data_IF_542187878230
#
_entry.id   IF_542187878230
#
_cell.length_a   1.000
_cell.length_b   1.000
_cell.length_c   1.000
_cell.angle_alpha   90.00
_cell.angle_beta   90.00
_cell.angle_gamma   90.00
#
_symmetry.space_group_name_H-M   'P 1'
#
loop_
_entity.id
_entity.type
_entity.pdbx_description
1 polymer ?
#
# COMPACT_ATOMS: atom_id res chain seq x y z
N UNK A 1 -71.56 13.19 23.57
CA UNK A 1 -69.71 14.25 23.50
C UNK A 1 -68.88 13.39 24.01
N UNK A 2 -69.30 13.13 25.20
CA UNK A 2 -67.75 12.58 25.94
C UNK A 2 -67.11 11.24 25.27
N UNK A 3 -67.85 10.60 24.32
CA UNK A 3 -67.33 9.32 23.68
C UNK A 3 -66.07 9.79 22.48
N UNK A 4 -66.48 11.09 21.71
CA UNK A 4 -65.73 11.10 20.25
C UNK A 4 -64.66 11.79 21.07
N UNK A 5 -64.26 12.76 21.64
CA UNK A 5 -62.94 13.26 22.36
C UNK A 5 -62.26 11.93 22.87
N UNK A 6 -62.17 10.83 23.35
CA UNK A 6 -61.23 9.75 23.44
C UNK A 6 -60.66 9.64 22.40
N UNK A 7 -61.44 9.17 21.31
CA UNK A 7 -61.00 8.58 19.67
C UNK A 7 -60.03 9.27 18.90
N UNK A 8 -59.96 11.09 19.49
CA UNK A 8 -59.34 11.70 19.09
C UNK A 8 -57.59 12.31 19.58
N UNK A 9 -57.90 12.25 21.00
CA UNK A 9 -56.79 11.99 21.64
C UNK A 9 -56.09 10.38 21.31
N UNK A 10 -56.33 9.16 21.00
CA UNK A 10 -55.70 8.10 20.66
C UNK A 10 -55.02 8.12 19.34
N UNK A 11 -55.70 9.12 18.31
CA UNK A 11 -54.68 9.38 17.10
C UNK A 11 -53.66 10.46 16.77
N UNK A 12 -54.02 11.37 17.85
CA UNK A 12 -52.48 12.10 18.11
C UNK A 12 -51.37 11.35 19.02
N UNK A 13 -51.57 10.45 19.67
CA UNK A 13 -50.50 9.40 19.99
C UNK A 13 -50.10 8.16 19.32
N UNK A 14 -50.59 7.93 17.90
CA UNK A 14 -49.95 6.68 16.81
C UNK A 14 -49.18 7.87 15.95
N UNK A 15 -48.76 8.81 15.50
CA UNK A 15 -48.11 9.19 14.75
C UNK A 15 -46.60 9.89 15.71
N UNK A 16 -46.47 9.37 16.31
CA UNK A 16 -45.46 9.91 17.66
C UNK A 16 -44.36 8.89 17.94
N UNK A 17 -45.39 7.13 17.26
CA UNK A 17 -43.88 6.05 17.80
C UNK A 17 -43.82 5.42 16.83
N UNK A 18 -42.46 5.54 16.80
CA UNK A 18 -41.24 4.67 15.61
C UNK A 18 -41.17 4.78 14.07
N UNK A 19 -40.41 6.17 14.23
CA UNK A 19 -39.25 5.87 12.89
C UNK A 19 -38.81 4.78 13.32
N UNK A 20 -39.31 3.90 12.62
CA UNK A 20 -38.14 2.63 12.73
C UNK A 20 -36.71 2.96 12.13
N UNK A 21 -35.63 2.83 13.06
CA UNK A 21 -34.36 3.62 13.11
C UNK A 21 -33.53 2.88 11.56
N UNK A 22 -33.19 3.55 10.86
CA UNK A 22 -32.73 2.77 9.34
C UNK A 22 -31.37 2.71 9.40
N UNK A 23 -30.78 1.88 9.50
CA UNK A 23 -29.12 1.44 8.93
C UNK A 23 -28.41 2.38 8.03
N UNK A 24 -29.24 2.87 7.44
CA UNK A 24 -28.34 3.16 6.03
C UNK A 24 -28.65 5.06 6.55
N UNK A 25 -29.46 5.41 7.30
CA UNK A 25 -29.06 7.17 7.73
C UNK A 25 -28.25 7.11 9.13
N UNK A 26 -28.34 5.88 9.74
CA UNK A 26 -27.03 5.87 10.87
C UNK A 26 -25.62 5.90 9.75
N UNK A 27 -25.08 5.05 8.84
CA UNK A 27 -24.27 5.03 8.36
C UNK A 27 -23.74 6.04 7.90
N UNK A 28 -24.84 6.67 6.67
CA UNK A 28 -24.52 8.33 6.28
C UNK A 28 -24.60 9.06 7.22
N UNK A 29 -24.38 8.92 8.63
CA UNK A 29 -24.64 10.50 9.25
C UNK A 29 -23.02 9.74 9.85
N UNK A 30 -22.86 8.41 9.86
CA UNK A 30 -21.28 8.17 10.62
C UNK A 30 -20.05 8.55 9.74
N UNK A 31 -20.42 8.65 8.39
CA UNK A 31 -19.51 8.95 7.21
C UNK A 31 -19.03 10.53 6.98
N UNK A 32 -20.94 11.24 6.91
CA UNK A 32 -20.88 12.54 6.80
C UNK A 32 -19.91 13.33 7.96
N UNK A 33 -20.22 12.41 9.24
CA UNK A 33 -18.91 13.62 10.41
C UNK A 33 -17.45 12.85 10.03
N UNK A 34 -17.32 11.88 9.63
CA UNK A 34 -16.03 11.16 9.23
C UNK A 34 -15.36 12.35 8.40
N UNK A 35 -16.63 12.47 7.39
CA UNK A 35 -15.21 13.76 6.31
C UNK A 35 -15.52 15.15 6.75
N UNK A 36 -16.53 15.70 7.73
CA UNK A 36 -16.41 16.88 8.65
C UNK A 36 -15.08 16.74 9.59
N UNK A 37 -14.52 15.82 9.50
CA UNK A 37 -13.46 15.34 10.72
C UNK A 37 -13.69 15.74 12.17
N UNK A 38 -15.22 15.53 12.16
CA UNK A 38 -15.67 14.83 13.97
C UNK A 38 -15.42 13.32 14.06
N UNK A 39 -14.27 13.53 13.65
CA UNK A 39 -14.05 11.59 14.80
C UNK A 39 -14.83 11.56 15.88
N UNK A 40 -14.86 11.91 16.85
CA UNK A 40 -15.72 11.69 17.97
C UNK A 40 -17.29 11.30 17.55
N UNK A 41 -17.79 12.38 16.92
CA UNK A 41 -19.45 12.23 16.49
C UNK A 41 -20.02 10.90 15.94
N UNK A 42 -18.27 10.64 14.76
CA UNK A 42 -18.51 10.10 13.62
C UNK A 42 -18.40 8.06 14.55
N UNK A 43 -17.10 8.35 15.38
CA UNK A 43 -17.55 7.21 16.25
C UNK A 43 -18.47 6.68 17.25
N UNK A 44 -19.41 7.86 17.77
CA UNK A 44 -20.74 7.41 18.26
C UNK A 44 -21.46 7.00 17.89
N UNK A 45 -21.61 7.72 16.41
CA UNK A 45 -22.38 6.99 15.52
C UNK A 45 -22.85 5.53 15.17
N UNK A 46 -21.12 5.35 14.93
CA UNK A 46 -21.10 3.76 14.02
C UNK A 46 -21.08 3.11 15.38
N UNK A 47 -20.96 3.45 16.51
CA UNK A 47 -21.14 2.67 17.76
C UNK A 47 -22.83 2.36 18.44
N UNK A 48 -23.33 3.30 17.84
CA UNK A 48 -25.27 3.00 18.10
C UNK A 48 -25.45 2.16 17.09
N UNK A 49 -24.93 2.58 15.52
CA UNK A 49 -24.98 1.69 14.56
C UNK A 49 -24.89 0.14 15.21
N UNK A 50 -23.94 -0.38 15.17
CA UNK A 50 -23.33 -1.77 15.79
C UNK A 50 -24.05 -2.39 16.65
N UNK A 51 -24.77 -1.25 17.52
CA UNK A 51 -25.46 -2.26 18.82
C UNK A 51 -26.85 -2.70 18.12
N UNK A 52 -27.10 -1.68 17.17
CA UNK A 52 -28.41 -1.66 17.11
C UNK A 52 -29.30 -2.49 16.00
N UNK A 53 -27.88 -2.68 15.01
CA UNK A 53 -28.01 -3.34 13.97
C UNK A 53 -26.81 -4.73 14.01
N UNK A 54 -27.02 -5.72 14.70
CA UNK A 54 -26.15 -6.56 14.74
C UNK A 54 -25.67 -7.46 13.46
N UNK A 55 -27.31 -7.67 12.78
CA UNK A 55 -26.85 -8.44 11.68
C UNK A 55 -27.08 -7.92 10.44
N UNK A 56 -26.88 -6.39 10.36
CA UNK A 56 -27.41 -5.79 9.17
C UNK A 56 -26.18 -5.31 8.08
N UNK A 57 -26.40 -5.86 6.89
CA UNK A 57 -24.91 -6.27 5.84
C UNK A 57 -24.03 -4.81 5.89
N UNK A 58 -24.24 -3.72 6.39
CA UNK A 58 -23.35 -2.45 6.59
C UNK A 58 -22.70 -3.10 7.95
N UNK A 59 -22.68 -4.17 8.85
CA UNK A 59 -22.17 -4.33 9.70
C UNK A 59 -20.72 -4.27 9.61
N UNK A 60 -19.99 -5.59 9.03
CA UNK A 60 -18.68 -5.49 8.61
C UNK A 60 -18.09 -4.00 8.57
N UNK A 61 -18.51 -3.29 7.43
CA UNK A 61 -18.18 -1.85 6.73
C UNK A 61 -18.10 -0.71 8.36
N UNK A 62 -19.22 -1.02 9.11
CA UNK A 62 -19.54 -0.13 9.98
C UNK A 62 -18.29 -0.40 10.95
N UNK A 63 -18.23 -1.78 11.33
CA UNK A 63 -17.03 -2.31 12.53
C UNK A 63 -15.84 -1.60 12.09
N UNK A 64 -15.19 -2.34 10.89
CA UNK A 64 -13.92 -1.47 10.04
C UNK A 64 -13.73 -0.25 10.28
N UNK A 65 -14.75 0.83 9.89
CA UNK A 65 -14.78 2.02 10.36
C UNK A 65 -14.90 2.39 11.25
N UNK A 66 -15.31 1.93 12.50
CA UNK A 66 -15.22 2.26 13.92
C UNK A 66 -13.39 1.93 14.08
N UNK A 67 -12.67 1.14 14.02
CA UNK A 67 -11.26 0.76 13.69
C UNK A 67 -10.67 2.06 13.03
N UNK A 68 -10.86 2.20 12.24
CA UNK A 68 -10.39 3.60 11.23
C UNK A 68 -10.46 5.04 12.25
N UNK A 69 -11.38 4.90 12.57
CA UNK A 69 -12.04 6.26 13.39
C UNK A 69 -11.00 6.08 14.88
N UNK A 70 -10.89 4.78 15.41
CA UNK A 70 -10.57 5.16 16.63
C UNK A 70 -9.10 5.40 16.59
N UNK A 71 -8.28 5.08 15.35
CA UNK A 71 -7.33 5.32 14.92
C UNK A 71 -6.89 6.90 14.90
N UNK A 72 -8.07 7.38 14.33
CA UNK A 72 -7.87 9.09 14.04
C UNK A 72 -8.72 9.85 15.58
N UNK A 73 -8.86 9.21 16.52
CA UNK A 73 -9.02 9.34 17.86
C UNK A 73 -8.12 9.05 18.97
N UNK A 74 -6.73 8.67 18.32
CA UNK A 74 -5.44 8.27 19.15
C UNK A 74 -5.52 7.10 20.09
N UNK A 75 -7.05 6.44 19.95
CA UNK A 75 -7.45 5.38 20.62
C UNK A 75 -6.72 3.71 19.93
N UNK A 76 -5.87 3.81 20.17
CA UNK A 76 -4.77 2.97 19.38
C UNK A 76 -5.42 1.68 20.09
N UNK A 77 -5.25 1.24 21.39
CA UNK A 77 -5.30 0.52 22.15
C UNK A 77 -7.02 -0.45 21.88
N UNK A 78 -8.23 0.30 21.14
CA UNK A 78 -9.73 -0.03 20.90
C UNK A 78 -9.40 -0.23 19.44
N UNK A 79 -8.46 0.65 18.57
CA UNK A 79 -8.21 0.04 17.26
C UNK A 79 -7.64 -0.95 17.21
N UNK A 80 -6.39 -1.32 17.95
CA UNK A 80 -5.88 -2.77 18.19
C UNK A 80 -6.63 -3.98 18.34
N UNK A 81 -8.02 -4.08 19.16
CA UNK A 81 -8.80 -4.90 19.30
C UNK A 81 -9.90 -5.25 18.92
N UNK A 82 -10.42 -3.98 17.61
CA UNK A 82 -11.52 -4.03 16.89
C UNK A 82 -11.19 -4.84 15.86
N UNK A 83 -8.97 -4.58 15.05
CA UNK A 83 -8.70 -5.22 13.91
C UNK A 83 -8.76 -6.47 14.25
N UNK A 84 -8.14 -6.51 15.26
CA UNK A 84 -7.63 -8.25 15.48
C UNK A 84 -8.70 -9.32 15.92
N UNK A 85 -10.28 -8.69 16.02
CA UNK A 85 -11.70 -8.99 16.04
C UNK A 85 -12.62 -9.35 14.29
N UNK A 86 -11.78 -8.11 13.52
CA UNK A 86 -12.12 -8.92 12.17
C UNK A 86 -10.81 -9.84 11.44
N UNK A 87 -9.57 -9.85 11.93
CA UNK A 87 -8.92 -10.87 11.55
C UNK A 87 -9.44 -12.57 11.70
N UNK A 88 -10.13 -12.69 13.28
CA UNK A 88 -11.35 -13.93 13.22
C UNK A 88 -12.50 -13.69 13.18
N UNK A 89 -12.93 -12.71 12.30
CA UNK A 89 -14.31 -12.53 11.98
C UNK A 89 -14.88 -13.22 10.61
N UNK A 90 -16.25 -13.72 9.88
CA UNK A 90 -16.26 -14.05 8.93
C UNK A 90 -16.56 -13.08 7.90
N UNK A 91 -16.03 -11.62 8.11
CA UNK A 91 -16.21 -11.07 7.04
C UNK A 91 -15.34 -11.12 5.44
N UNK A 92 -15.98 -10.63 4.57
CA UNK A 92 -15.37 -11.03 3.41
C UNK A 92 -14.74 -10.09 2.84
N UNK A 93 -13.49 -10.25 2.72
CA UNK A 93 -12.29 -9.26 2.27
C UNK A 93 -12.83 -9.06 0.63
N UNK A 94 -13.42 -9.89 0.01
CA UNK A 94 -13.87 -8.97 -1.74
C UNK A 94 -15.40 -8.72 -1.75
N UNK A 95 -16.26 -8.57 -0.92
CA UNK A 95 -17.26 -8.09 -0.69
C UNK A 95 -17.18 -6.29 -0.85
N UNK A 96 -18.30 -5.86 -2.07
CA UNK A 96 -18.53 -4.58 -2.46
C UNK A 96 -17.58 -3.85 -2.82
N UNK A 97 -17.81 -2.53 -3.36
CA UNK A 97 -16.52 -1.48 -3.18
C UNK A 97 -16.49 -0.88 -1.83
N UNK A 98 -14.77 -0.72 -1.75
CA UNK A 98 -14.29 -0.52 -0.73
C UNK A 98 -14.52 1.60 -0.94
N UNK A 99 -15.26 1.34 -1.39
CA UNK A 99 -15.39 3.46 -1.41
C UNK A 99 -15.92 3.92 -0.20
N UNK A 100 -15.90 5.14 0.14
CA UNK A 100 -15.85 5.54 1.35
C UNK A 100 -14.74 6.19 2.40
N UNK A 101 -15.01 5.44 3.61
CA UNK A 101 -13.74 5.69 4.52
C UNK A 101 -12.13 5.27 4.02
N UNK A 102 -12.60 3.73 3.75
CA UNK A 102 -11.59 2.89 2.33
C UNK A 102 -11.63 3.43 1.51
N UNK A 103 -10.34 3.15 1.25
CA UNK A 103 -9.84 3.78 -0.25
C UNK A 103 -9.29 2.74 -1.23
N UNK A 104 -10.12 1.84 -1.17
CA UNK A 104 -9.72 0.60 -2.14
C UNK A 104 -11.03 0.23 -3.46
N UNK A 105 -10.72 -0.55 -4.51
CA UNK A 105 -12.16 -1.31 -5.06
C UNK A 105 -12.87 -2.02 -4.36
N UNK A 106 -11.90 -2.81 -2.99
CA UNK A 106 -12.60 -4.10 -2.62
C UNK A 106 -12.32 -3.28 -0.93
N UNK A 107 -13.01 -3.96 -0.08
CA UNK A 107 -13.19 -3.90 1.77
C UNK A 107 -12.01 -4.26 1.95
N UNK A 108 -10.87 -5.13 1.34
CA UNK A 108 -10.11 -6.12 1.90
C UNK A 108 -10.10 -5.86 3.60
N UNK A 109 -11.24 -6.24 4.00
CA UNK A 109 -11.33 -6.29 5.76
C UNK A 109 -9.71 -6.79 6.67
N UNK A 110 -10.14 -8.04 6.35
CA UNK A 110 -8.41 -8.48 7.20
C UNK A 110 -7.30 -7.99 6.46
N UNK A 111 -7.07 -7.99 5.64
CA UNK A 111 -5.69 -7.51 4.53
C UNK A 111 -5.50 -6.15 5.47
N UNK A 112 -6.12 -5.30 5.02
CA UNK A 112 -6.07 -4.00 6.06
C UNK A 112 -5.99 -3.87 7.74
N UNK A 113 -6.81 -4.69 8.18
CA UNK A 113 -6.70 -5.07 9.19
C UNK A 113 -5.22 -5.27 9.96
N UNK A 114 -4.57 -6.41 9.05
CA UNK A 114 -3.23 -7.24 9.14
C UNK A 114 -1.99 -5.62 9.16
N UNK A 115 -2.12 -4.99 7.84
CA UNK A 115 -1.20 -4.07 7.52
C UNK A 115 -1.58 -2.99 9.08
N UNK A 116 -2.64 -2.73 9.20
CA UNK A 116 -2.91 -1.46 10.05
C UNK A 116 -2.50 -2.11 11.46
N UNK A 117 -2.40 -3.53 12.24
CA UNK A 117 -1.87 -3.88 13.45
C UNK A 117 -0.58 -4.01 13.34
N UNK A 118 0.27 -4.57 12.15
CA UNK A 118 1.99 -4.06 12.12
C UNK A 118 2.28 -2.63 12.08
N UNK A 119 1.56 -1.58 11.42
CA UNK A 119 2.07 -0.40 11.86
C UNK A 119 1.89 -0.02 13.57
N UNK A 120 0.80 -0.43 14.07
CA UNK A 120 0.25 -0.47 15.50
C UNK A 120 1.65 -0.61 16.44
N UNK A 121 1.67 -1.99 15.99
CA UNK A 121 2.90 -2.57 16.56
C UNK A 121 4.76 -2.35 16.15
N UNK A 122 4.30 -1.74 15.30
CA UNK A 122 6.08 -0.78 14.52
C UNK A 122 5.85 0.36 15.24
N UNK A 123 5.16 1.32 15.78
CA UNK A 123 4.94 2.44 16.03
C UNK A 123 5.37 2.10 17.88
N UNK A 124 4.93 0.90 18.47
CA UNK A 124 5.14 0.62 19.74
C UNK A 124 6.47 -0.43 19.83
N UNK A 125 7.36 -0.06 18.72
CA UNK A 125 8.85 -0.62 18.43
C UNK A 125 9.10 -2.10 18.62
N UNK A 126 7.55 -2.83 18.46
CA UNK A 126 7.30 -4.20 18.84
C UNK A 126 7.42 -4.76 17.51
N UNK A 127 8.63 -4.76 16.14
CA UNK A 127 9.10 -5.08 15.67
C UNK A 127 8.80 -6.21 15.11
N UNK A 128 8.83 -7.79 15.91
CA UNK A 128 8.46 -9.01 15.38
C UNK A 128 7.45 -8.86 15.26
N UNK A 129 6.14 -8.73 16.80
CA UNK A 129 4.90 -8.94 15.95
C UNK A 129 4.31 -7.53 14.60
N UNK A 130 5.45 -6.52 14.46
CA UNK A 130 4.71 -5.99 13.12
C UNK A 130 5.10 -6.63 12.29
N UNK A 131 5.92 -7.43 12.11
CA UNK A 131 6.72 -8.60 10.87
C UNK A 131 5.86 -9.86 10.72
N UNK A 132 5.06 -10.02 12.18
CA UNK A 132 4.46 -11.49 12.13
C UNK A 132 2.67 -10.57 11.33
N UNK A 133 2.32 -9.56 11.49
CA UNK A 133 1.32 -9.18 11.00
C UNK A 133 1.35 -8.49 9.65
N UNK A 134 2.51 -7.94 9.42
CA UNK A 134 3.12 -7.92 7.61
C UNK A 134 3.25 -9.52 6.91
N UNK A 135 3.29 -10.44 7.49
CA UNK A 135 3.36 -11.66 6.76
C UNK A 135 1.60 -12.11 6.55
N UNK A 136 1.23 -11.98 7.66
CA UNK A 136 -0.23 -12.31 7.91
C UNK A 136 -1.17 -11.63 6.46
N UNK A 137 -0.84 -10.86 6.38
CA UNK A 137 -1.48 -9.74 4.98
C UNK A 137 -0.84 -9.82 4.11
N UNK A 138 0.14 -10.30 4.07
CA UNK A 138 0.95 -10.99 2.77
C UNK A 138 0.51 -12.21 1.93
N UNK A 139 0.63 -13.25 2.96
CA UNK A 139 0.90 -14.39 2.60
C UNK A 139 -0.71 -15.27 3.08
N UNK A 140 -1.62 -14.59 4.00
CA UNK A 140 -2.66 -15.73 4.75
C UNK A 140 -3.61 -14.46 3.71
N UNK A 141 -4.14 -13.15 3.84
CA UNK A 141 -5.09 -12.37 3.75
C UNK A 141 -4.38 -11.64 2.13
N UNK A 142 -3.83 -11.52 1.02
CA UNK A 142 -3.25 -11.03 -0.06
C UNK A 142 -4.52 -9.80 -0.30
N UNK A 143 -3.49 -9.50 -0.86
CA UNK A 143 -3.96 -7.71 -1.94
C UNK A 143 -4.42 -7.94 -2.71
N UNK A 144 -5.91 -7.54 -3.32
CA UNK A 144 -6.22 -8.06 -4.60
C UNK A 144 -6.67 -6.52 -5.19
N UNK A 145 -6.36 -6.01 -6.09
CA UNK A 145 -6.41 -4.96 -6.83
C UNK A 145 -7.13 -5.40 -8.46
N UNK A 146 -7.78 -4.26 -9.06
CA UNK A 146 -8.14 -4.56 -10.30
C UNK A 146 -7.41 -4.30 -11.54
N UNK A 147 -6.35 -3.08 -11.40
CA UNK A 147 -5.49 -2.95 -11.99
C UNK A 147 -3.91 -3.44 -11.50
N UNK A 148 -3.05 -3.53 -12.71
CA UNK A 148 -1.60 -3.54 -12.63
C UNK A 148 -0.91 -2.87 -11.58
N UNK A 149 -1.27 -1.72 -11.94
CA UNK A 149 -0.35 -0.73 -11.44
C UNK A 149 -0.44 -0.55 -9.90
N UNK A 150 -1.86 -0.78 -9.16
CA UNK A 150 -2.05 -0.82 -8.14
C UNK A 150 -1.76 -1.93 -7.08
N UNK A 151 -1.32 -3.18 -7.87
CA UNK A 151 -1.11 -4.11 -7.65
C UNK A 151 1.00 -3.78 -7.45
N UNK A 152 1.75 -3.44 -8.43
CA UNK A 152 2.79 -3.09 -7.97
C UNK A 152 3.16 -1.86 -6.97
N UNK A 153 2.37 -1.04 -6.79
CA UNK A 153 2.56 -0.12 -5.47
C UNK A 153 2.12 -0.40 -4.52
N UNK A 154 1.76 -1.39 -4.52
CA UNK A 154 1.29 -2.16 -3.17
C UNK A 154 2.34 -3.10 -2.88
N UNK A 155 3.24 -4.22 -3.72
CA UNK A 155 4.35 -4.42 -3.63
C UNK A 155 5.57 -3.91 -3.06
N UNK A 156 5.88 -2.68 -3.33
CA UNK A 156 6.43 -1.96 -3.13
C UNK A 156 6.31 -1.34 -1.84
N UNK A 157 5.08 -0.81 -1.29
CA UNK A 157 4.90 -0.21 0.12
C UNK A 157 5.25 -1.58 1.10
N UNK A 158 4.51 -2.82 0.60
CA UNK A 158 4.54 -4.15 1.21
C UNK A 158 6.35 -4.11 0.94
N UNK A 159 7.10 -3.98 0.49
CA UNK A 159 8.76 -4.28 0.62
C UNK A 159 9.10 -3.12 1.40
N UNK A 160 8.85 -2.14 1.07
CA UNK A 160 9.56 -0.89 2.25
C UNK A 160 8.99 -0.99 3.70
N UNK A 161 7.77 -1.76 4.09
CA UNK A 161 7.30 -2.16 5.11
C UNK A 161 8.12 -3.44 5.92
N UNK A 162 8.63 -4.44 5.30
CA UNK A 162 9.25 -5.03 5.60
C UNK A 162 11.05 -4.78 5.79
N UNK A 163 11.00 -4.12 4.74
CA UNK A 163 12.71 -3.45 5.36
C UNK A 163 12.84 -2.41 6.54
N UNK A 164 11.78 -1.73 6.81
CA UNK A 164 11.55 -0.88 8.21
C UNK A 164 11.68 -1.93 9.13
N UNK A 165 10.81 -3.29 9.34
CA UNK A 165 10.87 -3.92 9.95
C UNK A 165 12.38 -4.63 10.62
N UNK A 166 12.92 -5.33 9.26
CA UNK A 166 13.93 -5.88 9.66
C UNK A 166 14.97 -5.40 9.75
N UNK A 167 14.89 -3.27 9.63
CA UNK A 167 16.01 -2.91 9.94
C UNK A 167 16.48 -2.10 10.87
N UNK A 168 14.60 -2.40 11.86
CA UNK A 168 14.93 -1.80 13.26
C UNK A 168 15.06 -3.34 13.86
N UNK A 169 15.01 -4.17 13.30
CA UNK A 169 15.40 -5.07 14.25
C UNK A 169 16.81 -6.01 14.04
N UNK A 170 17.49 -5.19 13.58
CA UNK A 170 19.52 -5.14 13.40
C UNK A 170 19.48 -6.17 11.80
N UNK A 171 18.52 -6.59 11.16
CA UNK A 171 18.53 -7.67 10.07
C UNK A 171 18.57 -6.60 8.57
N UNK A 172 20.07 -5.86 8.91
CA UNK A 172 20.17 -5.00 7.33
C UNK A 172 20.30 -5.88 5.99
N UNK A 173 20.56 -7.29 5.96
CA UNK A 173 20.82 -7.95 5.32
C UNK A 173 19.11 -8.16 4.21
N UNK A 174 18.31 -8.43 5.23
CA UNK A 174 17.11 -8.79 5.07
C UNK A 174 16.23 -7.94 4.36
N UNK A 175 16.83 -6.38 5.10
CA UNK A 175 16.14 -4.99 4.75
C UNK A 175 16.59 -4.62 3.40
N UNK A 176 17.19 -4.91 2.91
CA UNK A 176 18.42 -4.34 1.60
C UNK A 176 17.50 -5.73 0.37
N UNK A 177 17.23 -6.82 0.93
CA UNK A 177 16.80 -7.91 -0.30
C UNK A 177 15.59 -7.67 0.04
N UNK A 178 14.33 -7.42 0.26
CA UNK A 178 13.28 -7.44 -0.02
C UNK A 178 12.91 -5.81 -0.90
N UNK A 179 13.87 -4.77 -0.74
CA UNK A 179 13.75 -3.67 -1.43
C UNK A 179 14.94 -3.64 -2.59
N UNK A 180 15.71 -4.72 -3.11
CA UNK A 180 16.48 -4.87 -4.04
C UNK A 180 15.68 -5.03 -5.10
N UNK A 181 14.65 -5.89 -5.52
CA UNK A 181 13.88 -6.05 -6.78
C UNK A 181 13.20 -4.27 -7.45
N UNK A 182 13.31 -3.60 -6.65
CA UNK A 182 12.63 -2.18 -6.81
C UNK A 182 13.73 -1.36 -6.59
N UNK A 183 15.07 -1.30 -6.90
CA UNK A 183 16.11 -0.27 -7.26
C UNK A 183 15.78 0.32 -9.19
N UNK A 184 15.28 -0.13 -9.91
CA UNK A 184 14.66 0.02 -11.16
C UNK A 184 14.17 0.46 -11.31
N UNK A 185 13.15 1.30 -11.84
CA UNK A 185 11.87 1.42 -12.08
C UNK A 185 11.04 0.70 -13.22
N UNK A 186 10.42 -0.24 -12.39
CA UNK A 186 9.19 -0.69 -13.01
C UNK A 186 8.21 0.47 -13.24
N UNK A 187 7.32 0.65 -14.20
CA UNK A 187 6.68 1.97 -15.02
C UNK A 187 5.82 1.97 -14.18
N UNK A 188 5.60 2.31 -12.72
CA UNK A 188 4.96 2.66 -11.58
C UNK A 188 5.33 3.25 -10.32
N UNK A 189 4.15 3.75 -9.34
CA UNK A 189 4.66 4.78 -8.36
C UNK A 189 5.31 3.78 -7.36
N UNK A 190 5.58 4.84 -6.03
CA UNK A 190 6.69 4.14 -5.07
C UNK A 190 7.97 3.94 -5.46
N UNK A 191 8.65 3.54 -6.41
CA UNK A 191 10.05 3.75 -6.68
C UNK A 191 10.97 4.10 -5.93
N UNK A 192 10.74 5.82 -6.45
CA UNK A 192 11.14 6.23 -5.34
C UNK A 192 11.40 6.30 -3.91
N UNK A 193 10.72 6.39 -3.29
CA UNK A 193 10.92 5.97 -1.68
C UNK A 193 11.41 4.77 -1.85
N UNK A 194 11.21 3.38 -2.49
CA UNK A 194 12.08 2.35 -2.00
C UNK A 194 13.26 2.44 -2.15
N UNK A 195 14.05 2.80 -3.32
CA UNK A 195 15.04 3.68 -3.63
C UNK A 195 16.11 4.35 -2.11
N UNK A 196 14.81 5.42 -1.46
CA UNK A 196 15.61 6.49 -0.90
C UNK A 196 15.70 5.48 0.51
N UNK A 197 14.69 4.49 0.63
CA UNK A 197 15.34 3.45 1.93
C UNK A 197 16.62 2.71 2.03
N UNK A 198 16.21 2.47 0.53
CA UNK A 198 17.69 1.16 -0.18
C UNK A 198 19.21 2.04 -0.09
N UNK A 199 19.45 2.92 -0.40
CA UNK A 199 20.64 3.10 -0.67
C UNK A 199 21.46 3.74 0.54
N UNK A 200 20.81 4.60 1.49
CA UNK A 200 21.28 4.38 2.91
C UNK A 200 21.48 3.00 3.54
N UNK A 201 21.06 1.92 3.29
CA UNK A 201 21.38 0.82 3.84
C UNK A 201 22.26 0.12 3.09
N UNK A 202 22.65 0.19 2.00
CA UNK A 202 23.93 -0.10 0.98
C UNK A 202 24.80 0.50 1.23
N UNK A 203 24.95 1.56 1.55
CA UNK A 203 26.01 2.51 1.84
C UNK A 203 26.25 2.57 3.19
N UNK A 204 25.37 1.94 4.13
CA UNK A 204 25.57 1.95 5.55
C UNK A 204 26.43 0.11 6.00
N UNK A 205 25.82 -0.90 5.21
CA UNK A 205 26.19 -1.65 4.76
C UNK A 205 27.74 -2.18 4.34
N UNK A 206 28.20 -1.03 2.92
CA UNK A 206 29.27 -1.73 2.57
C UNK A 206 30.04 -0.50 2.18
N UNK A 207 29.91 0.59 2.54
CA UNK A 207 31.03 1.31 2.90
C UNK A 207 30.34 2.45 1.36
N UNK A 208 30.46 3.83 1.60
CA UNK A 208 30.38 4.94 0.74
C UNK A 208 30.97 4.80 -1.34
N UNK A 209 32.18 4.48 -0.30
CA UNK A 209 33.07 4.15 -1.66
C UNK A 209 32.95 2.98 -2.39
N UNK A 210 32.90 1.28 -2.20
CA UNK A 210 32.92 0.45 -2.70
C UNK A 210 31.51 0.39 -2.36
N UNK A 211 30.15 0.92 -2.59
CA UNK A 211 28.80 1.15 -3.25
C UNK A 211 29.04 2.26 -4.38
N UNK A 212 29.94 3.22 -4.46
CA UNK A 212 29.73 4.07 -5.96
C UNK A 212 30.50 3.43 -6.59
N UNK A 213 31.54 2.33 -6.44
CA UNK A 213 32.67 1.78 -7.24
C UNK A 213 31.70 0.71 -7.92
N UNK A 214 30.75 -0.10 -7.11
CA UNK A 214 29.54 -1.45 -7.57
C UNK A 214 28.97 -1.04 -8.75
N UNK A 215 28.29 0.76 -8.07
CA UNK A 215 27.37 1.32 -8.96
C UNK A 215 28.15 1.72 -10.33
N UNK A 216 29.05 1.69 -10.46
CA UNK A 216 29.49 1.90 -11.83
C UNK A 216 30.22 0.35 -12.49
N UNK A 217 30.57 -0.17 -11.86
CA UNK A 217 30.55 -1.80 -12.34
C UNK A 217 29.26 -2.62 -13.06
N UNK A 218 28.49 -2.24 -12.12
CA UNK A 218 26.63 -2.39 -12.38
C UNK A 218 26.40 -1.78 -13.97
N UNK A 219 26.99 -0.82 -14.31
CA UNK A 219 26.62 -0.20 -15.83
C UNK A 219 27.46 -0.76 -16.87
N UNK A 220 28.40 -1.29 -16.50
CA UNK A 220 29.62 -1.76 -17.53
C UNK A 220 29.60 -3.04 -17.50
N UNK A 221 28.88 -3.89 -16.86
CA UNK A 221 28.68 -5.34 -16.71
C UNK A 221 27.13 -5.76 -17.47
N UNK A 222 26.69 -5.30 -18.35
CA UNK A 222 25.53 -5.27 -18.85
C UNK A 222 25.36 -6.44 -19.60
N UNK A 223 24.24 -7.56 -19.69
CA UNK A 223 24.31 -8.87 -20.64
C UNK A 223 22.68 -8.61 -20.66
N UNK A 224 22.86 -9.48 -22.35
CA UNK A 224 21.37 -10.00 -22.68
C UNK A 224 20.80 -11.44 -22.31
N UNK A 225 19.89 -11.40 -22.72
CA UNK A 225 19.26 -12.86 -22.96
C UNK A 225 19.63 -13.14 -24.60
N UNK A 226 19.35 -14.14 -24.90
CA UNK A 226 19.82 -15.13 -26.49
C UNK A 226 18.79 -13.90 -27.44
N UNK A 227 17.63 -13.74 -27.40
CA UNK A 227 17.15 -12.70 -28.13
C UNK A 227 16.73 -11.48 -27.82
N UNK A 228 17.43 -10.85 -26.70
CA UNK A 228 17.80 -9.32 -26.23
C UNK A 228 16.20 -9.38 -25.72
N UNK A 229 15.72 -10.08 -25.27
CA UNK A 229 14.36 -9.19 -24.58
C UNK A 229 14.23 -9.29 -23.31
N UNK A 230 15.28 -9.78 -22.83
CA UNK A 230 15.68 -8.84 -21.53
C UNK A 230 17.27 -9.13 -21.08
N UNK A 231 17.17 -7.74 -20.40
CA UNK A 231 18.37 -7.14 -20.26
C UNK A 231 18.82 -7.58 -18.32
N UNK A 232 19.76 -7.52 -18.02
CA UNK A 232 20.66 -7.94 -16.94
C UNK A 232 21.94 -7.21 -16.60
N UNK A 233 21.47 -7.00 -15.41
CA UNK A 233 23.58 -6.54 -14.63
C UNK A 233 23.57 -7.46 -13.24
N UNK A 234 24.51 -7.02 -13.04
CA UNK A 234 24.86 -7.28 -11.13
C UNK A 234 25.30 -5.84 -10.03
N UNK A 235 24.61 -6.24 -8.99
CA UNK A 235 24.86 -5.18 -7.98
C UNK A 235 25.70 -5.56 -6.88
N UNK A 236 26.50 -5.73 -6.36
CA UNK A 236 27.05 -6.72 -5.22
C UNK A 236 26.86 -8.43 -5.43
N UNK A 237 27.30 -8.82 -6.65
CA UNK A 237 26.99 -10.27 -7.38
C UNK A 237 25.66 -10.46 -7.13
N UNK A 238 24.48 -9.76 -7.13
CA UNK A 238 22.86 -10.09 -6.75
C UNK A 238 22.88 -9.97 -8.42
N UNK A 239 21.95 -10.84 -9.13
CA UNK A 239 21.63 -10.57 -10.34
C UNK A 239 20.62 -9.90 -10.19
N UNK A 240 20.21 -8.26 -11.39
CA UNK A 240 19.39 -7.58 -10.98
C UNK A 240 18.78 -7.67 -12.53
N UNK A 241 17.27 -8.12 -12.67
CA UNK A 241 16.24 -7.55 -13.75
C UNK A 241 16.12 -7.10 -14.34
N UNK A 242 16.47 -6.30 -15.31
CA UNK A 242 15.48 -4.64 -15.80
C UNK A 242 14.66 -5.02 -16.77
N UNK A 243 13.85 -4.97 -16.51
CA UNK A 243 12.33 -4.81 -17.25
C UNK A 243 12.66 -3.54 -18.04
N UNK A 244 13.37 -3.96 -19.36
CA UNK A 244 12.71 -3.03 -20.10
C UNK A 244 11.72 -3.56 -21.30
N UNK A 245 11.10 -2.60 -21.80
CA UNK A 245 10.73 -3.15 -23.06
C UNK A 245 11.76 -2.39 -24.08
N UNK A 246 12.41 -3.69 -24.38
CA UNK A 246 13.40 -3.17 -25.67
C UNK A 246 12.26 -3.84 -26.57
N UNK A 247 11.46 -3.01 -26.94
CA UNK A 247 10.48 -2.56 -28.33
C UNK A 247 11.77 -1.97 -28.89
N UNK A 248 12.43 -2.80 -29.85
CA UNK A 248 13.25 -2.26 -30.81
C UNK A 248 12.47 -1.18 -31.50
N UNK A 249 11.20 -1.25 -32.16
CA UNK A 249 10.33 -0.10 -32.78
C UNK A 249 10.72 0.81 -32.05
N UNK A 250 10.35 1.00 -30.67
CA UNK A 250 10.50 2.73 -30.01
C UNK A 250 11.96 2.94 -30.32
N UNK A 251 12.81 1.84 -30.39
CA UNK A 251 14.39 2.56 -30.65
C UNK A 251 14.70 3.23 -31.39
N UNK A 252 14.11 2.36 -32.38
CA UNK A 252 14.36 2.99 -33.72
C UNK A 252 13.14 4.33 -34.03
N UNK A 253 11.86 4.41 -33.66
CA UNK A 253 10.98 5.29 -33.49
C UNK A 253 11.73 6.77 -33.02
N UNK A 254 12.52 6.53 -31.82
CA UNK A 254 13.36 7.63 -31.04
C UNK A 254 14.73 7.89 -32.39
N UNK A 255 14.77 6.92 -33.61
CA UNK A 255 15.77 7.68 -34.11
C UNK A 255 17.74 7.22 -33.33
N UNK A 256 17.38 6.31 -32.20
CA UNK A 256 18.56 5.82 -31.94
C UNK A 256 19.24 4.73 -32.07
N UNK A 257 18.76 4.02 -33.09
CA UNK A 257 19.08 2.60 -33.53
C UNK A 257 18.72 2.70 -35.38
N UNK A 258 19.63 2.77 -35.93
CA UNK A 258 19.16 1.61 -37.54
C UNK A 258 19.09 0.79 -37.70
N UNK A 259 17.05 1.32 -38.29
CA UNK A 259 16.19 -0.02 -38.30
C UNK A 259 16.67 -1.35 -39.39
N UNK A 260 17.73 -1.53 -39.82
CA UNK A 260 19.02 -1.91 -40.93
C UNK A 260 20.13 -3.17 -40.21
N UNK A 261 20.48 -2.48 -38.70
CA UNK A 261 21.54 -3.20 -38.34
C UNK A 261 21.53 -2.74 -36.87
N UNK A 262 20.83 -3.56 -36.05
CA UNK A 262 21.43 -2.89 -34.47
C UNK A 262 21.83 -4.14 -33.81
N UNK A 263 23.25 -3.66 -33.54
CA UNK A 263 24.02 -3.90 -32.96
C UNK A 263 24.19 -4.45 -31.08
N UNK A 264 24.96 -5.12 -30.57
CA UNK A 264 24.79 -5.53 -29.29
C UNK A 264 25.42 -4.44 -28.38
N UNK A 265 26.28 -3.47 -29.60
CA UNK A 265 27.28 -2.33 -28.56
C UNK A 265 26.17 -1.38 -28.41
N UNK A 266 25.41 -1.02 -29.82
CA UNK A 266 24.28 -0.03 -29.86
C UNK A 266 23.26 0.21 -28.39
N UNK A 267 22.78 -1.53 -28.17
CA UNK A 267 22.01 -1.98 -27.00
C UNK A 267 22.68 -1.31 -25.89
N UNK A 268 23.65 -2.05 -25.61
CA UNK A 268 24.10 -1.81 -24.76
C UNK A 268 24.51 -0.14 -24.32
N UNK A 269 24.89 0.61 -24.99
CA UNK A 269 25.09 2.24 -25.09
C UNK A 269 24.00 2.94 -24.55
N UNK A 270 22.77 1.93 -25.29
CA UNK A 270 21.71 2.63 -25.03
C UNK A 270 20.63 2.57 -23.50
N UNK A 271 21.21 1.03 -23.27
CA UNK A 271 20.91 0.58 -22.09
C UNK A 271 21.65 1.05 -20.48
N UNK A 272 22.71 1.70 -20.69
CA UNK A 272 23.59 2.58 -20.16
C UNK A 272 23.30 3.80 -20.03
N UNK A 273 22.77 4.48 -21.16
CA UNK A 273 22.32 6.17 -21.12
C UNK A 273 20.61 5.73 -20.37
N UNK A 274 20.17 4.95 -20.33
CA UNK A 274 18.63 4.60 -19.65
C UNK A 274 19.14 5.00 -18.50
N UNK A 275 19.77 3.96 -17.64
CA UNK A 275 20.25 3.46 -16.16
C UNK A 275 20.70 4.51 -15.43
N UNK A 276 21.67 5.45 -16.14
CA UNK A 276 22.04 6.54 -15.73
C UNK A 276 21.07 7.77 -15.41
N UNK A 277 20.33 7.86 -16.12
CA UNK A 277 18.94 8.29 -15.99
C UNK A 277 17.87 8.01 -14.86
N UNK A 278 18.02 6.96 -14.61
CA UNK A 278 17.27 6.56 -13.58
C UNK A 278 17.88 7.00 -11.89
N UNK A 279 16.99 7.42 -10.98
CA UNK A 279 16.63 7.80 -10.04
C UNK A 279 17.61 7.08 -8.78
N UNK A 280 17.69 6.18 -8.95
CA UNK A 280 18.69 5.08 -7.87
C UNK A 280 20.08 5.59 -8.13
N UNK A 281 20.50 5.37 -9.55
CA UNK A 281 22.12 5.70 -10.12
C UNK A 281 21.90 6.85 -10.10
N UNK A 282 21.41 7.95 -10.15
CA UNK A 282 21.77 9.90 -10.01
C UNK A 282 21.76 9.72 -8.21
N UNK A 283 21.22 9.22 -7.51
CA UNK A 283 21.10 9.26 -5.84
C UNK A 283 22.43 8.52 -5.74
N UNK A 284 22.72 7.74 -6.18
CA UNK A 284 23.89 6.97 -5.63
C UNK A 284 25.47 8.18 -6.10
N UNK A 285 25.34 8.83 -7.30
CA UNK A 285 26.03 9.45 -7.31
C UNK A 285 26.27 10.73 -6.90
N UNK A 286 25.49 11.28 -5.93
CA UNK A 286 24.85 12.18 -5.74
C UNK A 286 24.56 13.45 -6.60
N UNK A 287 23.86 13.30 -6.88
CA UNK A 287 23.24 14.20 -7.43
C UNK A 287 21.80 14.77 -6.74
N UNK A 288 21.28 15.90 -7.12
CA UNK A 288 20.85 16.62 -5.90
C UNK A 288 19.43 16.19 -6.26
N UNK A 289 18.07 16.19 -5.44
CA UNK A 289 16.63 15.68 -5.32
C UNK A 289 15.80 16.63 -6.59
N UNK A 290 16.58 17.57 -6.96
CA UNK A 290 15.56 18.72 -7.65
C UNK A 290 15.57 18.50 -9.08
N UNK A 291 16.25 17.39 -9.53
CA UNK A 291 16.25 17.11 -10.92
C UNK A 291 16.05 15.60 -11.61
N UNK A 292 14.66 15.23 -10.64
CA UNK A 292 13.98 14.03 -10.86
C UNK A 292 12.59 13.95 -11.34
N UNK A 293 12.73 13.53 -12.85
CA UNK A 293 11.76 13.84 -13.57
C UNK A 293 11.16 12.22 -13.20
#
# INVERSE_FOLDING_TARGET
MKIFIYIFVFTWFYTNIFSKDNPEEFFAKGEKYYQEGNYKKAYSVFEKFLKKFPNDEGYPKAFYNTGIISLKISDTIKAESIFKNILNSNFNDLEGSGKDIMDNPYTLYKHNSSRILSEIYFNRKNYNKALDYLKISDEKFKFYADCANAAVEYDIETAISFSKCYSALGDTNKAIEVLMPYVFPVLFGGVKEAVNNLVPLLKSKYGEDEFKKEVKLMIDNIYFDKDYKKVFTKLFEKPILFKFNLDLDDMIFEGKINKNAVTEEEIKEYVKNKIQGYYFYRLANGAPEEHYK
#
